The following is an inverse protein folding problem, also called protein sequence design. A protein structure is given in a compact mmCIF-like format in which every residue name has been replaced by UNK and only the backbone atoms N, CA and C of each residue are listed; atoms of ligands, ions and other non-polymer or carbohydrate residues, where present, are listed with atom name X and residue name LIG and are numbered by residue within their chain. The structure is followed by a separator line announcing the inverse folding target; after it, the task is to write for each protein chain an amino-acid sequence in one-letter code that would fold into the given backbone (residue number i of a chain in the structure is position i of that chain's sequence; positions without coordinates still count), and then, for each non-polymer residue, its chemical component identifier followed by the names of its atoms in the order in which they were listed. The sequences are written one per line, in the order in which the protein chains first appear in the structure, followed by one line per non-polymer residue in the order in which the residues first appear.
data_IF_927158211847
#
_entry.id   IF_927158211847
#
_cell.length_a   1.000
_cell.length_b   1.000
_cell.length_c   1.000
_cell.angle_alpha   90.00
_cell.angle_beta   90.00
_cell.angle_gamma   90.00
#
_symmetry.space_group_name_H-M   'P 1'
#
loop_
_entity.id
_entity.type
_entity.pdbx_description
1 polymer ?
#
# COMPACT_ATOMS: atom_id res chain seq x y z
N UNK A 1 15.56 -9.30 12.59
CA UNK A 1 16.41 -9.86 12.86
C UNK A 1 17.87 -9.52 13.28
N UNK A 2 18.90 -9.62 14.32
CA UNK A 2 19.65 -8.68 14.52
C UNK A 2 20.75 -9.37 14.02
N UNK A 3 21.76 -8.72 13.10
CA UNK A 3 23.16 -9.17 12.10
C UNK A 3 24.36 -8.62 13.47
N UNK A 4 25.50 -9.11 13.33
CA UNK A 4 26.23 -8.59 14.51
C UNK A 4 27.18 -9.09 13.24
N UNK A 5 27.93 -7.71 13.07
CA UNK A 5 29.19 -7.71 12.44
C UNK A 5 30.28 -7.23 13.20
N UNK A 6 31.66 -7.20 12.52
CA UNK A 6 32.67 -6.90 13.50
C UNK A 6 32.73 -5.09 14.02
N UNK A 7 31.57 -4.41 13.33
CA UNK A 7 31.67 -3.13 13.86
C UNK A 7 30.82 -2.44 14.11
N UNK A 8 29.69 -3.06 14.02
CA UNK A 8 27.94 -2.25 14.25
C UNK A 8 26.74 -3.82 14.58
N UNK A 9 26.32 -3.53 15.44
CA UNK A 9 24.71 -4.30 15.20
C UNK A 9 23.77 -3.56 14.23
N UNK A 10 23.19 -4.49 13.45
CA UNK A 10 22.40 -4.05 12.26
C UNK A 10 21.23 -4.65 12.54
N UNK A 11 20.03 -3.80 12.55
CA UNK A 11 18.95 -5.14 12.38
C UNK A 11 18.34 -5.26 11.05
N UNK A 12 17.29 -6.03 10.66
CA UNK A 12 17.00 -5.91 8.94
C UNK A 12 15.69 -7.33 9.52
N UNK A 13 15.31 -7.19 7.96
CA UNK A 13 14.33 -8.14 8.28
C UNK A 13 14.31 -9.58 7.28
N UNK A 14 13.61 -10.65 7.78
CA UNK A 14 14.09 -11.81 6.76
C UNK A 14 12.78 -12.08 6.13
N UNK A 15 12.61 -12.67 4.98
CA UNK A 15 11.10 -12.66 4.20
C UNK A 15 11.90 -14.08 3.13
N UNK A 16 10.72 -14.85 3.25
CA UNK A 16 10.94 -16.33 2.42
C UNK A 16 11.07 -15.68 0.82
N UNK A 17 11.78 -16.43 0.35
CA UNK A 17 12.00 -16.26 -1.31
C UNK A 17 10.05 -17.04 -1.79
N UNK A 18 9.18 -15.90 -2.20
CA UNK A 18 8.27 -16.20 -3.16
C UNK A 18 8.45 -16.98 -4.06
N UNK A 19 9.41 -16.76 -4.86
CA UNK A 19 9.79 -17.17 -6.69
C UNK A 19 10.46 -18.65 -6.36
N UNK A 20 10.34 -19.06 -6.88
CA UNK A 20 11.23 -20.42 -7.55
C UNK A 20 11.53 -20.86 -8.76
N UNK A 21 12.13 -22.31 -9.10
CA UNK A 21 12.17 -22.78 -10.34
C UNK A 21 11.04 -22.96 -11.19
N UNK A 22 10.33 -23.31 -10.50
CA UNK A 22 8.40 -23.52 -10.57
C UNK A 22 8.11 -22.08 -11.10
N UNK A 23 8.37 -21.15 -9.94
CA UNK A 23 7.41 -20.10 -10.21
C UNK A 23 7.87 -18.71 -9.88
N UNK A 24 7.83 -18.19 -11.37
CA UNK A 24 8.23 -16.66 -11.23
C UNK A 24 8.23 -15.77 -11.17
N UNK A 25 8.24 -14.82 -10.63
CA UNK A 25 7.78 -13.01 -9.93
C UNK A 25 7.50 -12.39 -11.26
N UNK A 26 5.96 -11.73 -12.27
CA UNK A 26 6.40 -10.89 -13.12
C UNK A 26 5.81 -9.81 -11.90
N UNK A 27 6.14 -8.32 -12.37
CA UNK A 27 5.74 -7.61 -11.57
C UNK A 27 4.54 -6.56 -12.77
N UNK A 28 3.85 -6.17 -11.89
CA UNK A 28 2.42 -5.79 -12.29
C UNK A 28 3.14 -4.92 -13.74
N UNK A 29 3.93 -4.01 -13.58
CA UNK A 29 3.89 -2.92 -14.88
C UNK A 29 4.32 -4.06 -16.42
N UNK A 30 4.91 -5.49 -16.38
CA UNK A 30 5.23 -5.97 -17.40
C UNK A 30 3.89 -6.78 -18.13
N UNK A 31 2.59 -7.02 -16.08
CA UNK A 31 2.05 -7.44 -16.90
C UNK A 31 0.67 -6.34 -17.70
N UNK A 32 0.81 -5.19 -17.47
CA UNK A 32 -0.07 -4.10 -18.00
C UNK A 32 0.48 -3.80 -19.16
N UNK A 33 2.16 -3.79 -19.64
CA UNK A 33 2.23 -4.06 -20.90
C UNK A 33 2.42 -4.71 -21.65
N UNK A 34 1.99 -6.46 -20.78
CA UNK A 34 1.50 -7.48 -21.94
C UNK A 34 0.61 -7.36 -22.94
N UNK A 35 -0.51 -6.43 -22.93
CA UNK A 35 -1.55 -5.89 -23.52
C UNK A 35 -1.81 -4.88 -23.80
N UNK A 36 -2.38 -4.36 -25.18
CA UNK A 36 -3.08 -2.98 -25.43
C UNK A 36 -3.95 -2.59 -24.69
N UNK A 37 -4.16 -1.70 -23.73
CA UNK A 37 -4.70 -0.99 -23.01
C UNK A 37 -5.61 0.03 -23.53
N UNK A 38 -6.24 -0.06 -23.88
CA UNK A 38 -7.55 1.02 -24.39
C UNK A 38 -7.44 2.20 -23.52
N UNK A 39 -7.52 3.26 -24.16
CA UNK A 39 -7.49 4.71 -23.34
C UNK A 39 -8.73 5.12 -22.50
N UNK A 40 -9.78 4.54 -22.72
CA UNK A 40 -11.26 4.46 -21.74
C UNK A 40 -10.87 3.91 -20.11
N UNK A 41 -9.70 2.97 -20.45
CA UNK A 41 -9.84 2.13 -19.41
C UNK A 41 -9.11 2.31 -18.63
N UNK A 42 -8.82 2.78 -16.90
CA UNK A 42 -7.66 2.86 -16.00
C UNK A 42 -6.61 1.51 -16.32
N UNK A 43 -5.71 1.83 -15.87
CA UNK A 43 -4.47 0.89 -15.43
C UNK A 43 -4.69 -0.45 -13.96
N UNK A 44 -5.72 0.13 -13.31
CA UNK A 44 -6.14 -0.47 -12.32
C UNK A 44 -7.11 -1.45 -12.86
N UNK A 45 -8.42 -1.38 -13.62
CA UNK A 45 -8.73 -2.31 -14.50
C UNK A 45 -8.39 -3.00 -15.73
N UNK A 46 -7.67 -2.35 -16.21
CA UNK A 46 -6.71 -3.40 -17.24
C UNK A 46 -5.37 -4.09 -16.56
N UNK A 47 -4.78 -3.63 -15.71
CA UNK A 47 -4.51 -4.77 -14.47
C UNK A 47 -5.13 -6.07 -14.31
N UNK A 48 -6.63 -5.96 -13.78
CA UNK A 48 -7.28 -6.89 -13.59
C UNK A 48 -8.04 -7.50 -14.68
N UNK A 49 -7.86 -7.17 -15.40
CA UNK A 49 -8.65 -8.01 -17.08
C UNK A 49 -7.31 -8.63 -17.84
N UNK A 50 -6.05 -8.33 -17.44
CA UNK A 50 -5.05 -9.11 -18.02
C UNK A 50 -4.86 -10.06 -17.04
N UNK A 51 -4.73 -10.21 -15.71
CA UNK A 51 -4.63 -11.39 -15.04
C UNK A 51 -6.23 -12.35 -15.19
N UNK A 52 -7.12 -11.96 -15.19
CA UNK A 52 -8.25 -12.60 -15.65
C UNK A 52 -8.30 -13.39 -17.04
N UNK A 53 -7.87 -12.75 -17.80
CA UNK A 53 -7.50 -13.41 -19.19
C UNK A 53 -6.51 -14.16 -19.29
N UNK A 54 -5.25 -14.22 -18.23
CA UNK A 54 -4.30 -14.99 -18.07
C UNK A 54 -4.70 -16.50 -16.99
N UNK A 55 -6.11 -16.56 -16.31
CA UNK A 55 -6.50 -17.60 -15.31
C UNK A 55 -6.83 -17.46 -14.24
N UNK A 56 -6.61 -16.19 -13.82
CA UNK A 56 -6.75 -15.74 -12.06
C UNK A 56 -8.26 -14.99 -12.03
N UNK A 57 -9.19 -15.54 -11.27
CA UNK A 57 -10.26 -14.93 -10.51
C UNK A 57 -10.32 -13.27 -10.47
N UNK A 58 -11.01 -13.01 -11.03
CA UNK A 58 -11.19 -11.30 -11.17
C UNK A 58 -11.40 -11.16 -9.44
N UNK A 59 -12.35 -12.26 -8.58
CA UNK A 59 -12.52 -11.48 -7.70
C UNK A 59 -11.38 -11.66 -6.66
N UNK A 60 -10.49 -12.76 -6.79
CA UNK A 60 -9.09 -13.09 -6.10
C UNK A 60 -8.10 -11.95 -6.15
N UNK A 61 -7.68 -11.33 -7.57
CA UNK A 61 -7.06 -10.11 -7.58
C UNK A 61 -7.80 -8.75 -7.39
N UNK A 62 -9.22 -8.24 -7.29
CA UNK A 62 -9.12 -7.33 -6.58
C UNK A 62 -9.45 -7.53 -5.37
N UNK A 63 -9.69 -8.66 -4.79
CA UNK A 63 -9.71 -8.56 -3.42
C UNK A 63 -8.34 -8.80 -2.76
N UNK A 64 -6.89 -9.07 -3.53
CA UNK A 64 -5.61 -8.84 -3.00
C UNK A 64 -5.47 -7.54 -2.96
N UNK A 65 -5.71 -7.05 -4.38
CA UNK A 65 -5.66 -5.27 -4.59
C UNK A 65 -6.51 -4.61 -3.51
N UNK A 66 -7.34 -4.59 -3.30
CA UNK A 66 -8.12 -3.74 -1.61
C UNK A 66 -7.53 -3.96 -0.76
N UNK A 67 -7.08 -5.05 -0.44
CA UNK A 67 -5.99 -5.59 0.92
C UNK A 67 -4.99 -5.19 1.02
N UNK A 68 -4.41 -4.83 -0.68
CA UNK A 68 -3.00 -4.12 -0.30
C UNK A 68 -3.20 -2.78 -0.37
N UNK A 69 -4.28 -1.91 -1.03
CA UNK A 69 -4.54 -0.57 -0.62
C UNK A 69 -5.14 -0.22 0.86
N UNK A 70 -5.27 -0.92 1.47
CA UNK A 70 -5.97 -0.66 3.01
C UNK A 70 -5.04 -1.00 3.64
N UNK A 71 -3.91 -2.17 3.49
CA UNK A 71 -2.32 -2.16 4.04
C UNK A 71 -1.83 -1.29 3.68
N UNK A 72 -1.54 -0.53 3.02
CA UNK A 72 -0.29 0.49 2.52
C UNK A 72 -1.20 1.60 2.55
N UNK A 73 -2.55 1.54 2.99
CA UNK A 73 -3.19 3.16 3.76
C UNK A 73 -2.59 2.93 5.17
N UNK A 74 -3.17 2.36 5.96
CA UNK A 74 -2.55 2.17 7.81
C UNK A 74 -1.24 2.11 7.31
N UNK A 75 -0.41 1.74 6.98
CA UNK A 75 0.85 1.88 6.74
C UNK A 75 1.51 2.98 5.98
N UNK A 76 0.45 4.07 5.66
CA UNK A 76 1.39 5.18 4.39
C UNK A 76 2.04 4.64 4.23
N UNK A 77 2.17 3.64 3.41
CA UNK A 77 3.14 3.43 2.17
C UNK A 77 3.17 4.36 1.23
N UNK A 78 4.19 5.38 0.40
CA UNK A 78 3.54 6.28 -0.10
C UNK A 78 4.19 5.56 -1.73
N UNK A 79 4.98 4.75 -2.41
CA UNK A 79 5.69 4.05 -3.04
C UNK A 79 5.12 2.62 -3.49
N UNK A 80 4.15 2.42 -3.50
CA UNK A 80 3.38 1.01 -4.11
C UNK A 80 3.77 1.01 -5.64
N UNK A 81 4.34 1.78 -6.54
CA UNK A 81 4.36 1.59 -8.13
C UNK A 81 4.52 -0.04 -8.57
N UNK A 82 4.02 0.09 -9.77
CA UNK A 82 3.58 -1.48 -10.93
C UNK A 82 4.75 -2.14 -10.73
N UNK A 83 6.06 -1.89 -10.19
CA UNK A 83 7.11 -2.94 -10.04
C UNK A 83 7.20 -3.48 -8.41
N UNK A 84 6.57 -3.05 -7.36
CA UNK A 84 6.25 -3.09 -6.24
C UNK A 84 5.40 -4.64 -5.88
N UNK A 85 4.47 -5.08 -6.60
CA UNK A 85 3.50 -5.80 -6.68
C UNK A 85 3.45 -6.36 -8.09
N UNK A 86 2.60 -7.30 -8.15
CA UNK A 86 2.71 -8.79 -9.23
C UNK A 86 1.83 -9.77 -9.14
N UNK A 87 2.19 -10.70 -9.93
CA UNK A 87 1.88 -12.51 -9.66
C UNK A 87 3.17 -13.19 -10.41
N UNK A 88 2.60 -14.22 -9.13
CA UNK A 88 3.41 -15.80 -9.38
C UNK A 88 3.02 -16.18 -10.69
N UNK A 89 3.92 -16.66 -11.73
CA UNK A 89 3.53 -17.43 -12.95
C UNK A 89 4.62 -18.72 -13.05
N UNK A 90 3.75 -19.72 -13.64
CA UNK A 90 4.34 -20.83 -13.52
C UNK A 90 5.70 -21.00 -15.06
N UNK A 91 6.30 -21.41 -14.06
CA UNK A 91 8.03 -21.16 -15.16
C UNK A 91 7.54 -21.65 -16.56
N UNK A 92 6.64 -23.05 -16.33
CA UNK A 92 6.76 -24.04 -17.82
C UNK A 92 5.56 -23.89 -18.52
N UNK A 93 4.73 -23.94 -17.99
CA UNK A 93 2.99 -23.75 -18.60
C UNK A 93 2.86 -21.85 -19.06
N UNK A 94 3.57 -20.94 -18.28
CA UNK A 94 3.18 -19.53 -18.45
C UNK A 94 1.80 -19.45 -17.85
N UNK A 95 1.15 -19.90 -17.14
CA UNK A 95 -0.21 -19.68 -16.81
C UNK A 95 -0.05 -18.68 -15.51
N UNK A 96 -0.73 -18.07 -14.70
CA UNK A 96 -0.55 -16.66 -14.02
C UNK A 96 -1.67 -18.05 -12.82
N UNK A 97 -0.49 -17.75 -11.47
CA UNK A 97 -0.87 -19.36 -10.47
C UNK A 97 -1.67 -18.37 -9.55
N UNK A 98 -1.18 -17.11 -8.78
CA UNK A 98 -1.56 -16.13 -7.95
C UNK A 98 -0.93 -14.82 -8.00
N UNK A 99 -1.37 -14.15 -6.99
CA UNK A 99 -0.83 -12.52 -6.86
C UNK A 99 0.06 -13.06 -5.77
N UNK A 100 1.73 -12.20 -5.89
CA UNK A 100 2.37 -12.67 -5.14
C UNK A 100 2.43 -11.84 -3.66
N UNK A 101 3.48 -12.41 -2.57
CA UNK A 101 2.90 -11.97 -1.65
C UNK A 101 2.85 -10.18 -1.57
N UNK A 102 2.68 -9.15 -0.52
CA UNK A 102 2.96 -7.99 -0.18
C UNK A 102 4.99 -7.75 0.21
N UNK A 103 5.12 -7.02 -0.85
CA UNK A 103 6.74 -7.10 -0.16
C UNK A 103 7.31 -5.24 -0.50
N UNK A 104 8.11 -4.90 -0.30
CA UNK A 104 8.71 -3.62 -0.62
C UNK A 104 7.67 -2.41 0.47
N UNK A 105 7.35 -2.39 1.37
CA UNK A 105 6.73 -1.75 2.56
C UNK A 105 8.00 -0.80 3.04
N UNK A 106 8.60 -0.27 2.43
CA UNK A 106 9.90 0.11 3.34
C UNK A 106 9.60 1.90 2.96
N UNK A 107 9.45 2.17 2.43
CA UNK A 107 8.55 4.10 2.13
C UNK A 107 7.30 3.61 3.27
N UNK A 108 7.48 3.54 4.55
CA UNK A 108 6.26 3.59 5.47
C UNK A 108 6.17 4.20 6.62
N UNK A 109 5.30 4.03 7.56
CA UNK A 109 5.08 4.75 8.69
C UNK A 109 5.76 6.45 8.35
N UNK A 110 6.11 7.67 7.76
CA UNK A 110 6.45 8.71 7.83
C UNK A 110 8.06 9.03 8.19
N UNK A 111 8.79 7.82 7.89
CA UNK A 111 10.09 7.42 7.48
C UNK A 111 10.73 8.54 7.30
N UNK A 112 10.90 9.49 6.15
CA UNK A 112 11.20 10.60 5.93
C UNK A 112 10.67 12.01 6.53
N UNK A 113 9.22 12.04 7.06
CA UNK A 113 9.23 12.69 7.95
C UNK A 113 8.77 13.50 9.32
N UNK A 114 10.61 13.90 9.76
CA UNK A 114 10.58 13.70 11.27
C UNK A 114 9.51 15.07 11.97
N UNK A 115 8.59 15.24 11.35
CA UNK A 115 7.49 16.48 12.23
C UNK A 115 6.34 15.86 11.12
N UNK A 116 5.60 15.28 11.26
CA UNK A 116 3.93 15.59 11.36
C UNK A 116 3.39 16.75 11.04
N UNK A 117 2.74 17.44 9.74
CA UNK A 117 2.25 18.75 9.56
C UNK A 117 1.26 18.41 10.94
N UNK A 118 1.02 19.49 12.29
CA UNK A 118 0.06 19.44 12.71
C UNK A 118 -1.59 19.67 12.07
N UNK A 119 -1.63 20.31 11.68
CA UNK A 119 -2.77 20.03 10.17
C UNK A 119 -2.75 19.21 8.93
N UNK A 120 -1.79 18.17 8.78
CA UNK A 120 -1.78 17.33 8.05
C UNK A 120 -3.33 16.24 8.23
N UNK A 121 -4.19 16.85 6.66
CA UNK A 121 -5.24 15.77 6.70
C UNK A 121 -4.29 14.42 5.94
N UNK A 122 -4.14 13.61 6.82
CA UNK A 122 -3.60 12.57 6.73
C UNK A 122 -4.25 11.14 5.09
N UNK A 123 -5.03 12.18 5.22
CA UNK A 123 -6.00 11.17 3.40
C UNK A 123 -5.26 12.14 2.34
N UNK A 124 -5.03 12.79 2.08
CA UNK A 124 -4.51 13.97 1.24
C UNK A 124 -2.93 13.51 0.71
N UNK A 125 -2.17 12.35 1.42
CA UNK A 125 -0.58 12.09 1.29
C UNK A 125 -1.14 11.47 -0.28
N UNK A 126 0.03 11.95 -1.22
CA UNK A 126 0.64 11.58 -2.24
C UNK A 126 1.49 10.36 -2.59
N UNK A 127 0.91 8.97 -3.37
CA UNK A 127 1.39 7.97 -3.47
C UNK A 127 1.68 7.81 -4.76
N UNK A 128 3.11 7.11 -5.25
CA UNK A 128 3.27 6.52 -6.39
C UNK A 128 2.28 5.10 -7.06
N UNK A 129 1.03 4.85 -7.01
CA UNK A 129 0.48 4.09 -7.48
C UNK A 129 -0.43 3.75 -8.46
N UNK A 130 -1.96 2.64 -8.60
CA UNK A 130 -2.79 3.50 -9.61
C UNK A 130 -3.13 4.93 -9.47
N UNK A 131 -3.42 5.30 -8.35
CA UNK A 131 -3.68 6.51 -8.10
C UNK A 131 -2.76 7.57 -7.64
N UNK A 132 -2.56 9.12 -7.65
CA UNK A 132 -1.67 10.05 -7.00
C UNK A 132 -2.25 10.19 -5.54
N UNK A 133 -3.34 9.50 -5.15
CA UNK A 133 -3.36 9.76 -3.34
C UNK A 133 -4.55 8.80 -2.54
N UNK A 134 -3.79 8.85 -1.52
CA UNK A 134 -4.79 7.56 -0.86
C UNK A 134 -6.00 7.36 -0.67
N UNK A 135 -6.53 8.92 -0.64
CA UNK A 135 -8.04 8.92 -0.45
C UNK A 135 -8.60 8.50 -2.40
N UNK A 136 -8.31 8.69 -3.08
CA UNK A 136 -8.29 8.52 -4.43
C UNK A 136 -8.23 6.72 -4.83
N UNK A 137 -7.08 5.87 -4.03
CA UNK A 137 -6.98 4.94 -4.05
C UNK A 137 -8.31 3.97 -2.99
N UNK A 138 -8.66 4.91 -2.17
CA UNK A 138 -9.80 4.05 -1.41
C UNK A 138 -10.50 3.84 -2.28
N UNK A 139 -11.39 4.85 -3.11
CA UNK A 139 -12.21 4.88 -3.80
C UNK A 139 -12.20 3.63 -4.38
N UNK A 140 -10.79 2.79 -4.89
CA UNK A 140 -11.23 1.40 -5.62
C UNK A 140 -11.32 0.40 -4.39
N UNK A 141 -11.52 0.11 -3.26
CA UNK A 141 -12.04 -0.55 -2.17
C UNK A 141 -13.77 -0.46 -2.10
N UNK A 142 -14.52 -1.59 -2.43
CA UNK A 142 -15.24 -2.34 -2.30
C UNK A 142 -15.81 -2.69 -1.28
N UNK A 143 -15.03 -3.81 -0.87
CA UNK A 143 -14.74 -4.50 0.49
C UNK A 143 -13.64 -4.25 1.46
N UNK A 144 -14.40 -3.26 2.31
CA UNK A 144 -14.12 -2.52 3.67
C UNK A 144 -13.51 -3.22 4.42
N UNK A 145 -13.76 -4.62 4.54
CA UNK A 145 -13.93 -5.42 5.78
C UNK A 145 -12.48 -6.38 5.45
N UNK A 146 -11.77 -6.08 4.66
CA UNK A 146 -10.26 -7.05 4.20
C UNK A 146 -9.25 -6.79 5.11
N UNK A 147 -8.92 -5.77 6.22
CA UNK A 147 -8.17 -5.22 6.69
C UNK A 147 -8.79 -5.69 8.22
N UNK A 148 -8.17 -6.78 9.18
CA UNK A 148 -8.56 -6.86 10.37
C UNK A 148 -7.89 -6.09 11.33
N UNK A 149 -8.28 -4.91 11.86
CA UNK A 149 -8.01 -3.51 12.62
C UNK A 149 -7.57 -4.40 14.10
N UNK A 150 -8.31 -5.35 14.82
CA UNK A 150 -7.52 -6.51 15.69
C UNK A 150 -6.33 -7.19 15.60
N UNK A 151 -6.06 -7.19 14.52
CA UNK A 151 -4.46 -7.82 14.33
C UNK A 151 -3.58 -6.25 14.17
N UNK A 152 -3.95 -5.45 13.91
CA UNK A 152 -2.53 -4.30 14.25
C UNK A 152 -1.87 -4.16 15.17
N UNK A 153 -0.89 -3.95 15.29
CA UNK A 153 -0.21 -3.78 16.17
C UNK A 153 -0.06 -2.73 17.57
N UNK A 154 -0.07 -2.68 18.36
CA UNK A 154 -0.82 -1.48 19.20
C UNK A 154 0.78 -0.74 19.40
N UNK A 155 0.28 0.72 19.77
CA UNK A 155 1.61 1.88 20.01
C UNK A 155 2.75 0.86 20.49
N UNK A 156 2.70 0.53 21.56
CA UNK A 156 3.71 -0.01 22.30
C UNK A 156 4.45 -0.90 21.78
N UNK A 157 4.03 -1.85 21.02
CA UNK A 157 4.49 -2.86 20.64
C UNK A 157 5.29 -2.42 19.05
N UNK A 158 5.22 -1.22 18.57
CA UNK A 158 5.52 -0.48 17.52
C UNK A 158 6.93 0.36 18.18
N UNK A 159 6.47 0.81 19.30
CA UNK A 159 7.51 1.53 19.94
C UNK A 159 8.79 0.96 20.47
N UNK A 160 8.48 -0.70 20.96
CA UNK A 160 9.42 -1.26 21.40
C UNK A 160 10.55 -2.00 20.35
N UNK A 161 9.42 -2.35 19.28
CA UNK A 161 10.39 -2.25 17.84
C UNK A 161 11.30 -1.37 17.38
N UNK A 162 11.10 -0.05 17.56
CA UNK A 162 11.89 1.21 17.15
C UNK A 162 12.79 1.42 18.16
N UNK A 163 12.74 1.44 19.53
CA UNK A 163 13.45 1.35 20.81
C UNK A 163 14.86 0.49 20.42
N UNK A 164 15.04 -0.74 19.68
CA UNK A 164 15.95 -1.41 19.28
C UNK A 164 17.03 -0.37 18.31
N UNK A 165 16.57 0.38 17.77
CA UNK A 165 17.58 1.17 16.87
C UNK A 165 17.42 2.77 17.30
N UNK A 166 18.83 3.07 17.73
CA UNK A 166 18.84 4.33 18.48
C UNK A 166 19.01 5.98 17.31
N UNK A 167 19.15 4.85 15.90
CA UNK A 167 19.09 6.06 14.98
C UNK A 167 18.30 6.55 14.30
N UNK A 168 17.12 6.21 14.87
CA UNK A 168 15.32 6.74 14.35
C UNK A 168 15.17 7.74 15.65
N UNK A 169 15.50 9.04 15.06
CA UNK A 169 15.41 10.10 15.87
C UNK A 169 13.91 10.70 16.23
N UNK A 170 12.98 10.02 15.97
CA UNK A 170 11.09 10.94 15.54
C UNK A 170 10.52 10.21 16.03
N UNK A 171 10.73 8.72 16.53
CA UNK A 171 9.32 7.27 17.03
C UNK A 171 8.69 8.31 17.23
N UNK A 172 8.02 9.31 18.08
CA UNK A 172 7.06 9.41 18.21
C UNK A 172 6.12 9.98 17.08
N UNK A 173 6.84 10.99 16.23
CA UNK A 173 6.11 11.07 14.77
C UNK A 173 5.37 10.14 13.89
N UNK A 174 6.09 9.26 14.28
CA UNK A 174 6.28 8.09 13.47
C UNK A 174 4.51 6.74 13.98
N UNK A 175 5.04 7.05 15.68
CA UNK A 175 3.88 6.74 16.27
C UNK A 175 2.36 7.17 16.17
N UNK A 176 2.79 8.69 16.22
CA UNK A 176 1.45 9.49 16.14
C UNK A 176 0.88 9.76 14.73
N UNK A 177 1.87 9.62 13.74
CA UNK A 177 0.89 8.94 12.38
C UNK A 177 0.19 7.77 12.51
N UNK A 178 1.01 7.08 12.86
CA UNK A 178 0.07 5.33 12.86
C UNK A 178 -0.88 5.27 13.35
N UNK A 179 -1.41 6.08 14.69
CA UNK A 179 -2.66 6.02 15.30
C UNK A 179 -3.36 6.73 14.40
N UNK A 180 -2.88 8.07 14.06
CA UNK A 180 -4.21 9.00 13.16
C UNK A 180 -4.50 7.79 12.08
N UNK A 181 -4.03 7.40 11.37
CA UNK A 181 -4.06 6.31 10.36
C UNK A 181 -4.90 5.41 10.41
N UNK A 182 -5.00 4.66 11.65
CA UNK A 182 -5.90 3.51 12.51
C UNK A 182 -7.13 4.33 12.78
N UNK A 183 -7.26 5.65 12.93
CA UNK A 183 -9.15 6.10 13.37
C UNK A 183 -9.34 6.85 12.38
N UNK A 184 -8.35 7.40 10.98
CA UNK A 184 -8.91 7.20 9.87
C UNK A 184 -9.57 6.05 9.22
N UNK A 185 -8.61 4.65 9.39
CA UNK A 185 -9.44 3.16 8.85
C UNK A 185 -10.18 3.03 9.30
N UNK A 186 -10.56 3.18 10.76
CA UNK A 186 -11.93 2.49 11.41
C UNK A 186 -12.65 3.45 11.01
N UNK A 187 -12.84 4.84 10.40
CA UNK A 187 -14.02 5.80 10.05
C UNK A 187 -14.31 4.97 8.84
N UNK A 188 -13.45 4.62 7.87
CA UNK A 188 -13.58 4.33 6.63
C UNK A 188 -14.42 3.14 6.52
N UNK A 189 -14.30 1.87 6.86
CA UNK A 189 -14.41 1.19 7.54
C UNK A 189 -15.85 1.56 8.24
N UNK A 190 -16.51 2.07 8.78
CA UNK A 190 -17.26 2.39 9.38
C UNK A 190 -18.72 3.29 8.29
N UNK A 191 -18.23 4.40 7.80
CA UNK A 191 -18.60 5.30 7.11
C UNK A 191 -18.23 5.30 5.59
N UNK A 192 -17.23 4.58 5.43
CA UNK A 192 -16.72 5.10 3.97
C UNK A 192 -16.15 6.20 3.99
N UNK A 193 -15.56 6.61 2.32
CA UNK A 193 -14.98 8.26 2.25
C UNK A 193 -16.34 9.12 2.64
N UNK A 194 -16.04 10.50 3.13
CA UNK A 194 -16.34 11.47 3.37
C UNK A 194 -16.84 11.93 2.30
N UNK A 195 -17.97 12.22 2.10
CA UNK A 195 -18.66 13.23 0.92
C UNK A 195 -17.98 14.34 0.84
N UNK A 196 -17.50 14.55 -0.51
CA UNK A 196 -17.14 15.67 -0.64
C UNK A 196 -17.53 16.95 -1.00
N UNK A 197 -18.04 17.66 0.23
CA UNK A 197 -18.85 19.13 0.18
C UNK A 197 -18.23 20.01 -1.12
N UNK A 198 -18.10 19.93 -2.30
CA UNK A 198 -17.90 20.95 -2.92
C UNK A 198 -18.06 22.32 -2.40
N UNK A 199 -17.30 23.06 -1.92
CA UNK A 199 -16.58 24.50 -1.31
C UNK A 199 -16.59 24.78 -3.07
N UNK A 200 -18.23 26.02 -3.18
CA UNK A 200 -18.23 26.35 -4.44
C UNK A 200 -17.17 27.42 -3.81
N UNK A 201 -16.12 27.80 -4.80
CA UNK A 201 -15.15 29.28 -4.37
C UNK A 201 -15.96 30.31 -5.02
N UNK A 202 -16.74 30.68 -4.21
CA UNK A 202 -17.19 31.94 -4.36
C UNK A 202 -16.22 32.89 -5.52
N UNK A 203 -15.99 32.91 -6.11
CA UNK A 203 -15.75 33.78 -7.32
C UNK A 203 -16.12 35.17 -7.28
N UNK A 204 -15.89 35.74 -6.08
CA UNK A 204 -16.41 37.58 -5.79
C UNK A 204 -15.02 38.32 -6.33
N UNK A 205 -15.27 38.49 -7.51
CA UNK A 205 -14.66 39.74 -8.16
C UNK A 205 -15.24 40.37 -8.29
N UNK A 206 -15.74 41.60 -7.48
CA UNK A 206 -16.53 42.55 -7.95
C UNK A 206 -15.37 43.94 -7.69
N UNK A 207 -15.14 44.83 -8.79
CA UNK A 207 -14.88 45.70 -9.08
C UNK A 207 -14.59 46.68 -7.87
#
# INVERSE_FOLDING_TARGET
VKFTGSASEQYGCICEDFASEALEFIPAIDVVDSEKKDNAVSTYEHFIHVCTEHGLSEQEVRGFLEYQVLTDFVLTNTDRHLNNFGILRDSQTLKFVRMAPIFDSGNSMFWDAPRLPERSDCTEITVNSFRKTETELLKLVTDRSRVRMDLLPCRNEIAELYAKDDSIAFVDSILTGYEKKKVLMERFMEKGLPEQTHLKRSTGFER
#
